data_IF_708527078975
#
_entry.id   IF_708527078975
#
_cell.length_a   1.000
_cell.length_b   1.000
_cell.length_c   1.000
_cell.angle_alpha   90.00
_cell.angle_beta   90.00
_cell.angle_gamma   90.00
#
_symmetry.space_group_name_H-M   'P 1'
#
loop_
_entity.id
_entity.type
_entity.pdbx_description
1 polymer ?
#
# COMPACT_ATOMS: atom_id res chain seq x y z
N UNK A 1 14.33 6.69 2.07
CA UNK A 1 13.87 5.36 3.29
C UNK A 1 15.00 4.70 3.18
N UNK A 2 15.22 4.21 4.70
CA UNK A 2 16.39 3.13 5.18
C UNK A 2 15.57 2.19 5.85
N UNK A 3 15.01 1.28 5.39
CA UNK A 3 14.50 0.29 6.46
C UNK A 3 12.66 0.69 6.61
N UNK A 4 12.51 -0.12 7.24
CA UNK A 4 11.23 0.10 7.53
C UNK A 4 10.79 1.60 8.35
N UNK A 5 9.99 2.57 8.01
CA UNK A 5 10.20 3.94 8.02
C UNK A 5 8.75 3.59 8.67
N UNK A 6 8.63 4.25 9.86
CA UNK A 6 7.20 3.75 10.71
C UNK A 6 7.03 5.77 11.00
N UNK A 7 5.14 6.08 10.43
CA UNK A 7 4.36 7.02 11.03
C UNK A 7 3.45 6.32 12.29
N UNK A 8 3.88 6.53 13.30
CA UNK A 8 3.19 5.92 14.68
C UNK A 8 1.72 6.46 14.85
N UNK A 9 0.75 5.86 15.42
CA UNK A 9 -0.26 6.81 16.08
C UNK A 9 -0.45 8.06 16.69
N UNK A 10 -1.30 8.70 15.66
CA UNK A 10 -1.43 10.27 16.20
C UNK A 10 -0.08 11.05 15.63
N UNK A 11 0.51 10.58 15.11
CA UNK A 11 1.55 11.36 14.26
C UNK A 11 1.14 11.80 12.70
N UNK A 12 1.18 12.63 11.83
CA UNK A 12 1.08 12.97 10.67
C UNK A 12 2.30 13.42 9.91
N UNK A 13 2.47 12.62 8.78
CA UNK A 13 3.56 12.66 7.69
C UNK A 13 3.02 13.65 6.61
N UNK A 14 3.79 15.15 6.67
CA UNK A 14 3.22 15.75 5.51
C UNK A 14 4.07 16.33 4.54
N UNK A 15 3.84 15.56 3.59
CA UNK A 15 4.55 15.59 2.22
C UNK A 15 4.05 16.77 1.28
N UNK A 16 4.93 17.58 0.80
CA UNK A 16 4.85 18.81 -0.20
C UNK A 16 4.56 18.07 -1.10
N UNK A 17 3.88 18.90 -2.77
CA UNK A 17 3.66 18.64 -3.97
C UNK A 17 5.20 18.73 -4.77
N UNK A 18 5.33 17.78 -5.59
CA UNK A 18 6.81 17.93 -6.00
C UNK A 18 7.80 16.95 -5.48
N UNK A 19 7.74 16.80 -4.31
CA UNK A 19 8.61 15.66 -3.02
C UNK A 19 8.82 14.74 -4.26
N UNK A 20 10.05 14.31 -4.14
CA UNK A 20 10.67 12.94 -4.57
C UNK A 20 11.05 11.97 -3.39
N UNK A 21 10.20 10.73 -2.79
CA UNK A 21 10.82 10.33 -1.66
C UNK A 21 11.56 8.73 -2.31
N UNK A 22 12.57 8.59 -2.44
CA UNK A 22 13.81 7.59 -2.60
C UNK A 22 13.70 6.43 -1.44
N UNK A 23 13.31 4.94 -1.96
CA UNK A 23 13.47 3.61 -1.17
C UNK A 23 15.01 3.65 -1.72
N UNK A 24 15.63 2.53 -0.53
CA UNK A 24 16.86 1.79 -0.42
C UNK A 24 16.69 0.52 -0.96
N UNK A 25 17.09 -0.02 -2.20
CA UNK A 25 17.15 -1.32 -1.72
C UNK A 25 17.86 -2.29 -0.73
N UNK A 26 17.40 -3.44 -0.71
CA UNK A 26 17.98 -3.93 0.62
C UNK A 26 17.46 -5.96 0.69
N UNK A 27 17.48 -6.15 1.87
CA UNK A 27 16.59 -7.39 2.33
C UNK A 27 16.01 -7.40 3.53
N UNK A 28 15.13 -7.44 3.81
CA UNK A 28 13.89 -7.44 5.11
C UNK A 28 14.66 -7.85 6.36
N UNK A 29 14.95 -6.37 7.60
CA UNK A 29 13.47 -5.41 7.25
C UNK A 29 14.71 -4.37 6.66
N UNK A 30 15.54 -4.35 5.99
CA UNK A 30 16.91 -2.91 5.79
C UNK A 30 15.97 -2.37 4.37
N UNK A 31 15.38 -3.04 3.35
CA UNK A 31 15.05 -1.95 2.40
C UNK A 31 13.71 -1.43 2.58
N UNK A 32 14.27 -0.10 2.25
CA UNK A 32 13.01 1.22 2.57
C UNK A 32 11.51 0.69 2.18
N UNK A 33 11.06 0.86 3.07
CA UNK A 33 9.51 1.03 3.45
C UNK A 33 8.99 1.98 4.02
N UNK A 34 7.75 2.81 3.77
CA UNK A 34 6.79 3.79 4.57
C UNK A 34 5.93 2.77 4.87
N UNK A 35 5.90 3.03 6.26
CA UNK A 35 4.21 2.55 7.38
C UNK A 35 3.89 3.20 7.77
N UNK A 36 2.55 3.57 7.56
CA UNK A 36 1.39 4.63 7.94
C UNK A 36 0.94 3.55 8.77
N UNK A 37 1.08 3.49 9.96
CA UNK A 37 0.57 2.94 11.57
C UNK A 37 -1.32 3.25 11.75
N UNK A 38 -2.03 2.37 12.06
CA UNK A 38 -3.40 2.29 12.41
C UNK A 38 -3.27 3.48 13.36
N UNK A 39 -3.77 4.55 13.11
CA UNK A 39 -3.83 5.90 13.44
C UNK A 39 -3.04 7.15 13.74
N UNK A 40 -2.43 6.67 12.72
CA UNK A 40 -1.40 7.28 11.83
C UNK A 40 -2.17 8.28 10.77
N UNK A 41 -1.58 9.22 10.15
CA UNK A 41 -2.05 10.14 9.04
C UNK A 41 -1.15 10.69 8.07
N UNK A 42 -1.41 10.17 6.19
CA UNK A 42 -0.32 10.64 5.45
C UNK A 42 -0.74 11.83 5.25
N UNK A 43 -0.33 12.89 4.62
CA UNK A 43 -0.89 13.72 3.79
C UNK A 43 -0.05 14.35 2.74
N UNK A 44 -0.47 13.50 1.74
CA UNK A 44 0.57 13.47 0.60
C UNK A 44 -0.49 13.99 -0.83
N UNK A 45 -0.40 15.21 -0.42
CA UNK A 45 -1.95 15.82 -1.86
C UNK A 45 -1.04 16.85 -2.72
N UNK A 46 -0.26 16.02 -3.55
CA UNK A 46 0.48 16.23 -4.83
C UNK A 46 -0.45 17.20 -5.51
N UNK A 47 0.36 17.60 -6.73
CA UNK A 47 -0.62 18.36 -8.01
C UNK A 47 -0.60 17.74 -9.06
N UNK A 48 -1.07 17.81 -10.42
CA UNK A 48 -0.90 17.43 -11.75
C UNK A 48 0.60 17.77 -11.93
N UNK A 49 0.90 18.82 -12.29
CA UNK A 49 2.05 19.73 -12.63
C UNK A 49 3.53 19.32 -11.53
N UNK A 50 2.73 18.61 -10.24
CA UNK A 50 3.97 18.62 -9.03
C UNK A 50 3.62 17.25 -8.60
N UNK A 51 3.53 16.22 -9.01
CA UNK A 51 3.36 15.55 -8.35
C UNK A 51 4.26 14.54 -7.17
N UNK A 52 3.59 13.86 -6.05
CA UNK A 52 4.82 13.06 -5.15
C UNK A 52 4.77 11.94 -5.83
N UNK A 53 6.07 11.60 -5.57
CA UNK A 53 6.76 10.44 -6.30
C UNK A 53 7.49 9.37 -4.93
N UNK A 54 7.39 8.46 -4.62
CA UNK A 54 7.92 7.70 -4.35
C UNK A 54 8.29 6.48 -5.18
N UNK A 55 9.71 6.19 -5.28
CA UNK A 55 10.87 5.42 -6.05
C UNK A 55 11.96 5.00 -5.63
N UNK A 56 12.74 4.02 -6.13
CA UNK A 56 13.75 4.01 -5.45
C UNK A 56 15.00 4.58 -5.81
N UNK A 57 16.21 4.34 -5.16
CA UNK A 57 17.07 5.13 -4.63
C UNK A 57 18.12 5.25 -6.01
N UNK A 58 17.62 4.18 -7.34
CA UNK A 58 18.64 4.19 -8.48
C UNK A 58 18.00 5.32 -9.46
N UNK A 59 16.57 5.32 -8.94
CA UNK A 59 15.73 5.96 -10.35
C UNK A 59 16.02 7.41 -10.13
N UNK A 60 16.66 8.19 -11.25
CA UNK A 60 16.95 9.54 -12.14
C UNK A 60 15.60 9.82 -12.27
N UNK A 61 14.42 10.36 -11.67
CA UNK A 61 13.15 10.99 -12.35
C UNK A 61 13.41 11.89 -13.16
N UNK A 62 14.65 12.58 -13.52
CA UNK A 62 14.89 13.69 -14.56
C UNK A 62 15.02 12.61 -15.99
N UNK A 63 15.61 10.94 -15.51
CA UNK A 63 16.35 10.17 -16.93
C UNK A 63 14.74 9.29 -17.25
N UNK A 64 14.29 9.39 -18.08
CA UNK A 64 13.35 8.59 -18.17
C UNK A 64 13.67 7.18 -18.58
N UNK A 65 14.69 6.79 -19.16
CA UNK A 65 15.35 5.61 -19.81
C UNK A 65 16.18 5.15 -18.64
N UNK A 66 16.95 6.04 -17.20
CA UNK A 66 17.62 5.18 -16.66
C UNK A 66 17.28 3.91 -16.01
N UNK A 67 15.55 3.22 -15.44
CA UNK A 67 14.75 2.30 -15.25
C UNK A 67 14.47 1.68 -16.19
N UNK A 68 14.05 0.93 -16.39
CA UNK A 68 12.92 0.04 -17.63
C UNK A 68 11.98 -0.45 -16.61
N UNK A 69 10.54 -0.85 -17.71
CA UNK A 69 9.55 -0.96 -16.98
C UNK A 69 9.49 -2.69 -16.20
N UNK A 70 10.76 -3.01 -16.32
CA UNK A 70 11.00 -4.39 -15.99
C UNK A 70 11.85 -4.41 -14.65
N UNK A 71 12.05 -2.97 -14.09
CA UNK A 71 13.12 -3.13 -13.21
C UNK A 71 12.12 -3.03 -11.71
N UNK A 72 12.09 -4.08 -11.06
CA UNK A 72 11.48 -4.11 -10.01
C UNK A 72 11.71 -4.62 -8.64
N UNK A 73 11.17 -4.08 -7.93
CA UNK A 73 11.74 -5.23 -6.40
C UNK A 73 12.97 -4.35 -5.56
N UNK A 74 13.28 -3.18 -6.29
CA UNK A 74 14.63 -2.22 -5.56
C UNK A 74 14.01 -1.55 -5.13
N UNK A 75 12.70 -1.54 -4.07
CA UNK A 75 12.77 -0.91 -2.33
C UNK A 75 11.36 -1.66 -2.40
N UNK A 76 10.92 -1.47 -0.90
CA UNK A 76 9.69 -2.08 -0.65
C UNK A 76 8.24 -1.25 -1.71
N UNK A 77 7.45 -0.45 -0.24
CA UNK A 77 6.38 0.47 -1.47
C UNK A 77 6.13 1.22 -0.28
N UNK A 78 4.66 1.83 -0.04
CA UNK A 78 3.60 2.31 0.74
C UNK A 78 2.92 1.70 1.19
N UNK A 79 2.69 1.66 3.05
CA UNK A 79 1.92 0.39 3.53
C UNK A 79 0.91 1.25 4.18
N UNK A 80 -0.48 1.71 4.18
CA UNK A 80 -1.19 2.15 4.85
C UNK A 80 -2.48 1.27 5.77
N UNK A 81 -1.89 1.26 7.08
CA UNK A 81 -3.10 0.57 7.84
C UNK A 81 -3.49 1.42 9.03
N UNK A 82 -5.28 1.35 8.91
CA UNK A 82 -6.50 1.80 9.04
C UNK A 82 -7.13 0.85 10.27
N UNK A 83 -8.44 1.83 10.78
CA UNK A 83 -8.81 0.54 12.02
C UNK A 83 -10.55 0.35 11.15
N UNK A 84 -10.89 0.41 10.29
CA UNK A 84 -11.80 -0.20 9.40
C UNK A 84 -12.30 -1.51 9.74
N UNK A 85 -13.05 -2.28 9.28
CA UNK A 85 -14.00 -3.58 9.66
C UNK A 85 -12.62 -4.48 8.26
N UNK A 86 -12.52 -5.46 9.05
CA UNK A 86 -11.92 -6.38 7.96
C UNK A 86 -12.94 -7.53 7.75
N UNK A 87 -12.64 -8.65 6.92
CA UNK A 87 -13.41 -9.97 7.37
C UNK A 87 -12.84 -10.68 8.15
N UNK A 88 -12.16 -10.39 9.02
CA UNK A 88 -11.64 -11.39 9.89
C UNK A 88 -12.50 -11.36 11.42
N UNK A 89 -12.45 -12.54 11.13
CA UNK A 89 -13.90 -13.66 11.17
C UNK A 89 -14.92 -13.83 12.38
N UNK A 90 -14.81 -14.66 12.34
CA UNK A 90 -15.72 -15.58 13.06
C UNK A 90 -14.70 -16.86 13.70
N UNK A 91 -15.18 -16.76 15.40
CA UNK A 91 -14.45 -17.97 15.97
C UNK A 91 -15.10 -19.30 15.41
N UNK A 92 -14.56 -20.61 15.59
CA UNK A 92 -15.57 -21.81 15.14
C UNK A 92 -17.01 -21.78 15.77
N UNK A 93 -17.45 -20.85 16.79
CA UNK A 93 -18.25 -20.64 16.91
C UNK A 93 -19.66 -19.97 16.55
N UNK A 94 -19.03 -19.45 15.05
CA UNK A 94 -19.91 -18.09 14.75
C UNK A 94 -19.67 -16.83 14.98
N UNK A 95 -19.10 -16.82 15.64
CA UNK A 95 -19.21 -15.30 16.84
C UNK A 95 -17.75 -14.30 16.23
N UNK A 96 -18.44 -12.98 15.89
CA UNK A 96 -17.18 -12.11 15.72
C UNK A 96 -16.09 -12.34 16.63
N UNK A 97 -14.71 -12.44 15.65
CA UNK A 97 -13.56 -12.45 16.36
C UNK A 97 -13.43 -11.14 17.00
N UNK A 98 -12.79 -11.09 18.20
CA UNK A 98 -12.02 -10.10 18.84
C UNK A 98 -10.75 -10.76 19.67
N UNK A 99 -10.09 -9.87 19.28
CA UNK A 99 -10.12 -8.59 18.49
C UNK A 99 -9.68 -8.32 16.95
N UNK A 100 -10.79 -7.78 16.42
CA UNK A 100 -11.06 -7.75 14.87
C UNK A 100 -9.93 -6.80 14.08
N UNK A 101 -8.78 -7.08 14.54
CA UNK A 101 -7.50 -7.14 13.61
C UNK A 101 -6.71 -8.18 12.91
N UNK A 102 -6.19 -7.37 11.63
CA UNK A 102 -4.67 -8.43 11.64
C UNK A 102 -3.76 -7.95 11.46
N UNK A 103 -2.66 -8.84 11.16
CA UNK A 103 -0.89 -8.57 10.84
C UNK A 103 -0.62 -8.83 9.48
N UNK A 104 -0.38 -7.65 9.15
CA UNK A 104 0.22 -7.59 7.53
C UNK A 104 1.04 -8.67 7.23
N UNK A 105 0.55 -9.20 6.42
CA UNK A 105 1.23 -10.74 5.59
C UNK A 105 2.80 -10.14 5.75
N UNK A 106 3.55 -11.75 6.01
CA UNK A 106 4.90 -11.63 5.59
C UNK A 106 5.48 -10.72 7.07
N UNK A 107 5.04 -10.45 7.76
CA UNK A 107 5.10 -9.79 9.03
C UNK A 107 5.45 -10.09 10.56
N UNK A 108 6.03 -10.10 11.40
CA UNK A 108 5.55 -10.09 12.72
C UNK A 108 4.57 -9.52 13.21
N UNK A 109 4.36 -9.54 14.69
CA UNK A 109 2.91 -8.19 15.28
C UNK A 109 4.61 -7.96 16.28
N UNK A 110 4.96 -6.46 15.34
CA UNK A 110 5.52 -6.15 16.37
C UNK A 110 5.33 -4.55 17.30
N UNK A 111 6.13 -4.38 18.47
CA UNK A 111 5.76 -3.23 19.15
C UNK A 111 6.63 -2.42 19.40
N UNK A 112 6.26 -0.79 18.69
CA UNK A 112 6.83 0.43 19.22
C UNK A 112 6.53 1.42 19.51
N UNK A 113 7.05 1.97 20.58
CA UNK A 113 6.67 2.71 21.98
C UNK A 113 5.76 1.89 22.22
N UNK A 114 5.42 0.67 22.65
CA UNK A 114 4.21 -0.18 23.27
C UNK A 114 3.08 0.01 22.06
N UNK A 115 3.02 0.80 20.56
CA UNK A 115 1.90 0.73 19.59
C UNK A 115 2.71 -0.90 18.51
N UNK A 116 1.60 -1.50 18.19
CA UNK A 116 0.94 -2.68 16.99
C UNK A 116 1.66 -1.63 16.07
N UNK A 117 2.50 -1.98 15.03
CA UNK A 117 3.13 -1.39 14.42
C UNK A 117 2.68 -1.38 12.87
N UNK A 118 2.40 -3.30 12.74
CA UNK A 118 1.80 -4.05 11.38
C UNK A 118 0.65 -4.52 11.38
N UNK A 119 -0.24 -4.00 12.76
CA UNK A 119 -1.74 -4.18 12.35
C UNK A 119 -2.49 -3.59 12.09
N UNK A 120 -3.55 -3.82 11.07
CA UNK A 120 -4.51 -3.22 10.38
C UNK A 120 -5.75 -4.02 10.98
N UNK A 121 -6.80 -2.85 10.79
CA UNK A 121 -8.38 -3.62 10.84
C UNK A 121 -8.54 -2.94 12.25
N UNK A 122 -10.34 -3.23 12.23
CA UNK A 122 -11.01 -2.41 13.95
C UNK A 122 -12.42 -2.50 13.74
N UNK A 123 -12.80 -1.22 14.33
CA UNK A 123 -14.72 -1.18 14.14
C UNK A 123 -14.66 0.09 13.57
N UNK A 124 -14.16 1.00 13.00
CA UNK A 124 -14.08 1.94 12.63
C UNK A 124 -14.10 2.27 10.70
N UNK A 125 -15.38 2.17 10.60
CA UNK A 125 -15.03 2.39 9.00
C UNK A 125 -14.94 4.00 8.30
N UNK A 126 -15.37 4.91 9.05
CA UNK A 126 -15.07 6.15 8.85
C UNK A 126 -13.79 6.27 9.03
N UNK A 127 -12.71 5.74 9.58
CA UNK A 127 -11.26 5.53 9.47
C UNK A 127 -10.66 6.90 8.80
N UNK A 128 -10.02 7.37 9.25
CA UNK A 128 -9.05 8.78 8.37
C UNK A 128 -8.00 8.74 8.49
N UNK A 129 -7.13 7.56 7.64
CA UNK A 129 -5.47 7.56 7.07
C UNK A 129 -5.20 8.66 6.70
N UNK A 130 -5.58 9.56 6.34
CA UNK A 130 -5.05 10.98 5.33
C UNK A 130 -5.47 11.54 3.85
N UNK A 131 -4.46 11.42 2.93
CA UNK A 131 -4.47 11.98 1.70
C UNK A 131 -3.78 11.50 0.94
N UNK A 132 -4.03 10.78 -0.08
CA UNK A 132 -3.15 10.47 -1.11
C UNK A 132 -4.00 11.10 -2.66
N UNK A 133 -3.05 12.16 -3.01
CA UNK A 133 -3.59 12.31 -4.77
C UNK A 133 -2.37 12.97 -5.37
N UNK A 134 -2.44 12.31 -6.52
CA UNK A 134 -1.27 13.01 -7.46
C UNK A 134 -0.37 12.12 -6.93
N UNK A 135 0.03 10.87 -6.82
CA UNK A 135 0.83 10.41 -6.58
C UNK A 135 1.87 8.90 -6.88
N UNK A 136 2.71 9.48 -7.34
CA UNK A 136 3.13 8.08 -8.17
C UNK A 136 4.19 7.08 -7.51
N UNK A 137 3.78 5.37 -7.48
CA UNK A 137 4.55 4.83 -6.79
C UNK A 137 5.32 3.96 -7.83
N UNK A 138 6.62 3.76 -7.47
CA UNK A 138 7.35 2.80 -8.86
C UNK A 138 8.53 1.93 -7.98
N UNK A 139 8.56 1.09 -9.22
CA UNK A 139 9.98 0.05 -8.92
C UNK A 139 10.21 -0.47 -7.44
N UNK A 140 9.17 -0.85 -6.77
CA UNK A 140 8.92 -1.56 -5.50
C UNK A 140 8.92 -2.79 -5.50
N UNK A 141 7.96 -3.40 -4.55
CA UNK A 141 7.68 -5.05 -4.35
C UNK A 141 8.88 -5.96 -3.68
N UNK A 142 9.57 -5.05 -2.77
CA UNK A 142 10.62 -6.02 -2.73
C UNK A 142 10.16 -7.44 -1.41
N UNK A 143 10.56 -8.21 -1.29
CA UNK A 143 10.46 -9.36 -0.56
C UNK A 143 10.10 -9.57 0.80
N UNK A 144 9.07 -9.94 1.65
CA UNK A 144 9.92 -10.15 2.72
C UNK A 144 9.94 -11.21 3.10
N UNK A 145 9.34 -12.16 2.69
CA UNK A 145 9.23 -13.34 3.14
C UNK A 145 9.28 -14.63 1.70
N UNK A 146 9.41 -16.18 1.24
CA UNK A 146 8.90 -17.05 0.40
C UNK A 146 7.56 -16.62 0.39
N UNK A 147 7.00 -16.01 -1.05
CA UNK A 147 5.60 -16.24 -1.81
C UNK A 147 4.92 -14.83 -0.82
N UNK A 148 5.64 -14.03 -0.37
CA UNK A 148 4.95 -12.40 0.60
C UNK A 148 6.07 -11.46 -0.03
N UNK A 149 5.43 -10.97 -0.80
CA UNK A 149 6.27 -9.40 -0.96
C UNK A 149 5.43 -8.06 -0.42
N UNK A 150 5.87 -6.38 -0.50
CA UNK A 150 5.18 -5.45 -0.90
C UNK A 150 4.48 -5.11 -1.58
N UNK A 151 3.09 -4.53 -2.00
CA UNK A 151 2.88 -4.38 -3.00
C UNK A 151 3.29 -2.62 -2.97
N UNK A 152 2.76 -2.10 -4.30
CA UNK A 152 2.76 -0.82 -4.88
C UNK A 152 2.09 0.33 -3.44
N UNK A 153 0.75 0.02 -3.53
CA UNK A 153 0.27 0.85 -2.52
C UNK A 153 -0.36 -0.56 -1.69
N UNK A 154 -0.54 -0.85 -0.56
CA UNK A 154 -1.14 -1.74 0.24
C UNK A 154 -2.50 -0.64 1.37
N UNK A 155 -3.40 -1.04 1.37
CA UNK A 155 -3.87 -0.56 2.16
C UNK A 155 -5.11 -1.60 3.40
N UNK A 156 -4.23 -1.75 4.35
CA UNK A 156 -5.08 -2.70 5.62
C UNK A 156 -6.54 -2.09 6.08
N UNK A 157 -7.45 -2.54 6.10
CA UNK A 157 -8.34 -1.87 7.19
C UNK A 157 -8.56 -0.78 6.80
N UNK A 158 -8.21 0.25 5.76
CA UNK A 158 -8.33 1.84 5.59
C UNK A 158 -9.90 1.98 5.47
N UNK A 159 -10.30 3.15 6.33
CA UNK A 159 -11.65 3.65 6.08
C UNK A 159 -12.08 4.60 5.20
N UNK A 160 -13.26 4.76 4.33
CA UNK A 160 -13.83 5.23 3.61
C UNK A 160 -13.64 7.33 4.26
N UNK A 161 -12.60 7.44 5.46
CA UNK A 161 -12.53 8.67 5.86
C UNK A 161 -11.77 9.24 4.83
N UNK A 162 -10.51 8.22 4.58
CA UNK A 162 -9.67 8.29 3.84
C UNK A 162 -9.67 8.94 2.47
N UNK A 163 -8.46 9.50 1.84
CA UNK A 163 -8.96 10.29 0.22
C UNK A 163 -7.60 9.22 -0.34
N UNK A 164 -7.72 8.53 -1.06
CA UNK A 164 -7.05 8.14 -2.71
C UNK A 164 -7.55 8.18 -3.81
N UNK A 165 -7.37 9.17 -4.70
CA UNK A 165 -7.00 9.72 -6.05
C UNK A 165 -5.88 10.25 -6.42
N UNK A 166 -6.13 9.94 -7.99
CA UNK A 166 -4.77 9.93 -8.82
C UNK A 166 -3.59 9.45 -8.66
N UNK A 167 -3.53 8.15 -8.09
CA UNK A 167 -2.35 7.37 -7.95
C UNK A 167 -2.24 6.29 -8.88
N UNK A 168 -1.00 6.33 -8.91
CA UNK A 168 0.04 5.33 -10.03
C UNK A 168 0.45 4.53 -9.45
N UNK A 169 0.82 3.10 -9.33
CA UNK A 169 1.57 2.25 -9.22
C UNK A 169 1.84 1.54 -10.37
N UNK A 170 3.61 1.87 -10.82
CA UNK A 170 4.16 1.52 -11.55
C UNK A 170 5.63 0.43 -11.42
N UNK A 171 5.60 -0.57 -11.79
CA UNK A 171 7.01 -1.84 -12.12
C UNK A 171 6.98 -1.87 -10.57
N UNK A 172 6.06 -2.61 -10.12
CA UNK A 172 6.17 -3.73 -8.88
C UNK A 172 6.47 -4.97 -9.36
N UNK A 173 7.22 -6.00 -8.38
CA UNK A 173 7.37 -6.97 -8.45
C UNK A 173 6.48 -7.73 -7.61
N UNK A 174 5.32 -7.50 -7.10
CA UNK A 174 3.65 -7.64 -6.67
C UNK A 174 2.77 -6.99 -7.28
N UNK A 175 1.74 -6.83 -6.68
CA UNK A 175 0.43 -6.18 -6.98
C UNK A 175 1.04 -4.55 -7.38
N UNK A 176 0.01 -4.24 -8.02
CA UNK A 176 -0.20 -2.89 -7.67
C UNK A 176 -0.98 -2.07 -6.83
N UNK A 177 -1.96 -2.53 -6.50
CA UNK A 177 -2.76 -2.11 -5.06
C UNK A 177 -3.65 -3.15 -4.58
N UNK A 178 -3.22 -2.92 -3.49
CA UNK A 178 -4.27 -4.38 -2.36
C UNK A 178 -4.57 -4.24 -1.31
N UNK A 179 -5.60 -4.14 -1.25
CA UNK A 179 -6.73 -4.09 0.03
C UNK A 179 -7.42 -4.76 0.75
N UNK A 180 -6.78 -5.31 1.69
CA UNK A 180 -7.03 -5.61 3.04
C UNK A 180 -7.96 -5.98 3.66
N UNK A 181 -9.37 -5.46 3.28
CA UNK A 181 -10.40 -5.28 3.98
C UNK A 181 -10.71 -3.74 4.05
N UNK A 182 -11.23 -3.42 4.75
CA UNK A 182 -11.48 -2.08 5.20
C UNK A 182 -12.88 -1.54 4.06
N UNK A 183 -13.08 -0.10 3.84
CA UNK A 183 -14.30 0.68 3.28
C UNK A 183 -13.60 2.20 2.50
N UNK A 184 -12.33 2.24 2.59
CA UNK A 184 -11.72 3.06 0.93
C UNK A 184 -12.53 3.39 -0.38
N UNK A 185 -12.68 4.48 -0.34
CA UNK A 185 -13.37 4.67 -1.63
C UNK A 185 -11.82 5.70 -2.93
N UNK A 186 -11.87 4.89 -4.07
CA UNK A 186 -10.66 5.12 -4.80
C UNK A 186 -11.07 5.45 -5.90
N UNK A 187 -10.56 6.43 -6.75
CA UNK A 187 -11.16 6.94 -8.09
C UNK A 187 -9.53 7.38 -8.84
N UNK A 188 -9.48 6.80 -10.07
CA UNK A 188 -8.62 7.38 -10.79
C UNK A 188 -6.78 7.06 -10.48
N UNK A 189 -7.69 5.29 -10.31
CA UNK A 189 -6.12 4.74 -9.94
C UNK A 189 -4.99 4.06 -11.02
N UNK A 190 -3.79 4.34 -11.12
CA UNK A 190 -3.05 3.83 -12.57
C UNK A 190 -1.98 2.23 -12.16
N UNK A 191 -2.53 1.38 -12.35
CA UNK A 191 -1.61 0.43 -12.06
C UNK A 191 -0.80 -0.33 -13.69
N UNK A 192 0.30 -0.38 -13.98
CA UNK A 192 0.75 -0.53 -14.83
C UNK A 192 2.27 -1.34 -14.53
N UNK A 193 2.10 -2.44 -15.21
CA UNK A 193 3.77 -2.59 -15.71
C UNK A 193 4.12 -3.81 -14.57
N UNK A 194 3.18 -4.26 -13.39
CA UNK A 194 3.26 -4.61 -12.04
C UNK A 194 3.37 -6.31 -12.42
N UNK A 195 4.27 -7.35 -11.49
CA UNK A 195 4.28 -8.34 -11.91
C UNK A 195 2.83 -9.61 -11.88
N UNK A 196 2.60 -9.06 -10.78
CA UNK A 196 1.57 -9.81 -10.27
C UNK A 196 -0.53 -9.06 -10.50
N UNK A 197 -1.21 -8.65 -9.61
CA UNK A 197 -2.53 -8.20 -9.90
C UNK A 197 -2.22 -6.65 -10.38
N UNK A 198 -3.23 -5.92 -11.12
CA UNK A 198 -3.18 -4.81 -10.97
C UNK A 198 -3.62 -4.31 -10.13
N UNK A 199 -4.86 -4.88 -9.43
CA UNK A 199 -6.03 -4.28 -8.02
C UNK A 199 -6.11 -5.78 -7.33
N UNK A 200 -5.63 -6.15 -6.18
CA UNK A 200 -6.14 -6.86 -5.66
C UNK A 200 -7.11 -6.78 -4.67
N UNK A 201 -7.83 -7.33 -3.77
CA UNK A 201 -9.43 -6.89 -3.06
C UNK A 201 -9.39 -8.12 -2.10
N UNK A 202 -9.05 -8.46 -0.35
CA UNK A 202 -8.84 -8.99 -0.06
C UNK A 202 -9.59 -9.17 1.19
N UNK A 203 -9.81 -9.71 2.46
CA UNK A 203 -10.16 -9.28 3.69
C UNK A 203 -11.64 -9.00 3.87
N UNK A 204 -12.17 -9.08 2.50
CA UNK A 204 -14.18 -8.13 2.42
C UNK A 204 -13.69 -6.92 2.78
N UNK A 205 -12.54 -6.30 1.83
CA UNK A 205 -12.74 -4.60 1.18
C UNK A 205 -14.43 -4.53 0.56
N UNK A 206 -14.84 -3.22 1.23
CA UNK A 206 -16.21 -2.94 0.84
C UNK A 206 -16.39 -1.70 0.38
N UNK A 207 -15.63 -0.95 -0.31
CA UNK A 207 -15.34 0.34 -0.66
C UNK A 207 -15.68 0.47 -2.34
N UNK A 208 -15.73 1.97 -2.60
CA UNK A 208 -16.36 1.97 -4.30
C UNK A 208 -15.17 2.01 -4.69
N UNK A 209 -15.09 2.21 -6.13
CA UNK A 209 -13.93 2.18 -7.14
C UNK A 209 -14.44 2.83 -8.51
N UNK A 210 -13.93 3.67 -9.01
CA UNK A 210 -14.10 5.02 -10.46
C UNK A 210 -13.06 4.81 -10.90
N UNK A 211 -12.72 4.66 -12.49
CA UNK A 211 -11.60 4.85 -13.15
C UNK A 211 -10.33 4.45 -12.52
N UNK A 212 -10.43 2.50 -12.73
CA UNK A 212 -9.28 1.85 -12.64
C UNK A 212 -8.85 1.77 -14.03
N UNK A 213 -7.07 1.60 -13.70
CA UNK A 213 -6.92 1.34 -15.52
C UNK A 213 -5.91 0.56 -15.18
N UNK A 214 -5.50 -0.59 -15.57
CA UNK A 214 -4.68 -1.57 -15.48
C UNK A 214 -3.87 -1.43 -17.65
N UNK A 215 -2.57 -1.71 -17.21
CA UNK A 215 -1.45 -2.07 -18.39
C UNK A 215 -0.64 -3.08 -17.77
N UNK A 216 -1.04 -4.00 -18.56
CA UNK A 216 0.58 -5.53 -18.52
C UNK A 216 0.90 -5.12 -18.51
N UNK A 217 2.66 -5.99 -18.83
CA UNK A 217 3.67 -6.17 -19.28
C UNK A 217 3.44 -7.15 -20.37
N UNK A 218 4.23 -7.49 -21.49
CA UNK A 218 4.73 -8.25 -22.08
C UNK A 218 5.63 -9.55 -21.20
N UNK A 219 6.50 -9.14 -20.34
CA UNK A 219 7.47 -10.14 -20.07
C UNK A 219 6.10 -10.66 -19.05
N UNK A 220 5.77 -10.48 -17.84
CA UNK A 220 4.64 -11.33 -16.99
C UNK A 220 2.96 -10.65 -17.17
N UNK A 221 2.37 -11.14 -16.89
CA UNK A 221 1.15 -10.80 -17.40
C UNK A 221 0.36 -12.02 -15.82
N UNK A 222 -0.69 -11.81 -15.07
CA UNK A 222 -1.52 -11.69 -13.83
C UNK A 222 -2.97 -11.17 -14.98
N UNK A 223 -3.54 -11.18 -13.40
CA UNK A 223 -5.13 -10.81 -13.71
C UNK A 223 -5.13 -9.32 -13.64
N UNK A 224 -5.61 -8.88 -14.23
CA UNK A 224 -6.14 -7.42 -14.43
C UNK A 224 -7.09 -6.96 -12.87
N UNK A 225 -7.87 -7.46 -11.74
CA UNK A 225 -8.72 -7.33 -10.90
C UNK A 225 -8.34 -8.93 -10.28
N UNK A 226 -8.47 -9.46 -8.84
CA UNK A 226 -8.54 -10.46 -8.39
C UNK A 226 -9.45 -10.17 -6.99
N UNK A 227 -10.47 -10.83 -6.74
CA UNK A 227 -11.05 -11.03 -5.15
C UNK A 227 -10.84 -12.31 -4.85
N UNK A 228 -9.78 -12.08 -3.68
CA UNK A 228 -10.10 -13.09 -2.66
C UNK A 228 -10.79 -13.63 -1.78
N UNK A 229 -11.68 -14.58 -1.99
CA UNK A 229 -12.92 -15.00 -0.77
C UNK A 229 -12.41 -15.05 0.46
N UNK A 230 -11.32 -14.96 0.52
CA UNK A 230 -10.93 -15.61 2.19
C UNK A 230 -11.76 -15.30 3.32
N UNK A 231 -12.44 -16.55 4.21
CA UNK A 231 -13.19 -16.55 5.20
C UNK A 231 -13.07 -15.74 5.94
#
# INVERSE_FOLDING_TARGET
LTGYTYVLSNAVLRIEPGTVIKGRNGTAPNFGTLFVTRGARIIADGRPHNPIIFTAEEDDVEDVLDLRVTDRGLWGGVVILGNARINKAVNAAGDAATPRYEVYEGLEDVQINGQHVHRYGGDNDEDNSGVLRYVSIRHGGQRLSPDKEINGLSLGGVGRGTTVEYVEALSFADDGFEFFGGTVNTRYLVSAFNDDDAFDTDMGWSGRNQYWFALQSNDRRDTGSEQNGEP
#
